data_IF_660281145492
#
_entry.id   IF_660281145492
#
_cell.length_a   1.000
_cell.length_b   1.000
_cell.length_c   1.000
_cell.angle_alpha   90.00
_cell.angle_beta   90.00
_cell.angle_gamma   90.00
#
_symmetry.space_group_name_H-M   'P 1'
#
loop_
_entity.id
_entity.type
_entity.pdbx_description
1 polymer ?
#
# COMPACT_ATOMS: atom_id res chain seq x y z
N UNK A 1 -8.00 16.20 11.65
CA UNK A 1 -7.72 17.67 11.96
C UNK A 1 -8.97 18.57 11.31
N UNK A 2 -9.72 18.47 10.21
CA UNK A 2 -10.62 19.40 9.73
C UNK A 2 -11.81 18.73 10.55
N UNK A 3 -12.16 17.65 11.12
CA UNK A 3 -13.35 17.49 12.24
C UNK A 3 -13.16 18.07 13.53
N UNK A 4 -11.72 18.76 13.87
CA UNK A 4 -11.23 19.34 14.82
C UNK A 4 -11.02 20.39 15.10
N UNK A 5 -11.80 21.16 13.83
CA UNK A 5 -11.50 22.94 13.31
C UNK A 5 -10.48 23.47 12.94
N UNK A 6 -9.53 22.25 11.94
CA UNK A 6 -8.49 23.19 11.58
C UNK A 6 -8.57 23.02 10.35
N UNK A 7 -8.07 24.37 9.65
CA UNK A 7 -8.08 24.30 8.09
C UNK A 7 -7.34 23.73 7.13
N UNK A 8 -7.33 22.70 6.42
CA UNK A 8 -6.32 21.76 5.75
C UNK A 8 -6.60 22.51 4.07
N UNK A 9 -5.01 22.13 3.55
CA UNK A 9 -4.92 22.19 2.29
C UNK A 9 -4.26 20.46 1.58
N UNK A 10 -4.78 19.90 1.18
CA UNK A 10 -4.22 18.36 0.15
C UNK A 10 -3.85 19.21 -0.93
N UNK A 11 -2.35 18.43 -1.02
CA UNK A 11 -1.60 18.81 -2.58
C UNK A 11 -1.05 17.63 -3.10
N UNK A 12 -1.60 16.67 -4.26
CA UNK A 12 -0.67 15.39 -4.54
C UNK A 12 0.00 16.11 -6.08
N UNK A 13 0.64 16.79 -5.36
CA UNK A 13 1.62 17.69 -6.70
C UNK A 13 2.34 16.50 -7.82
N UNK A 14 2.21 15.10 -7.59
CA UNK A 14 2.66 14.34 -9.10
C UNK A 14 1.71 14.16 -9.83
N UNK A 15 -0.49 14.39 -8.62
CA UNK A 15 -1.14 13.60 -9.66
C UNK A 15 -1.71 15.33 -10.23
N UNK A 16 -1.05 16.50 -9.85
CA UNK A 16 -1.58 17.64 -10.24
C UNK A 16 -0.62 18.02 -11.35
N UNK A 17 0.44 17.53 -11.50
CA UNK A 17 1.38 17.47 -12.32
C UNK A 17 2.35 18.74 -12.17
N UNK A 18 2.74 18.82 -10.66
CA UNK A 18 3.21 20.15 -10.05
C UNK A 18 4.97 20.12 -9.89
N UNK A 19 5.69 20.49 -10.49
CA UNK A 19 7.12 20.53 -9.91
C UNK A 19 6.77 20.93 -8.65
N UNK A 20 8.09 21.27 -7.94
CA UNK A 20 8.49 21.69 -6.76
C UNK A 20 8.06 22.84 -6.24
N UNK A 21 9.07 24.18 -7.49
CA UNK A 21 8.30 25.41 -7.60
C UNK A 21 6.92 25.60 -7.53
N UNK A 22 6.77 24.90 -8.55
CA UNK A 22 4.72 25.01 -8.66
C UNK A 22 4.24 24.95 -7.26
N UNK A 23 4.63 23.37 -6.74
CA UNK A 23 4.20 23.57 -5.45
C UNK A 23 3.93 24.74 -4.69
N UNK A 24 5.60 24.98 -4.20
CA UNK A 24 5.56 26.07 -3.63
C UNK A 24 4.45 27.28 -3.81
N UNK A 25 4.28 27.70 -5.19
CA UNK A 25 3.49 28.92 -5.52
C UNK A 25 2.12 28.55 -5.10
N UNK A 26 1.74 27.39 -5.52
CA UNK A 26 0.42 26.51 -5.02
C UNK A 26 -0.01 26.70 -3.75
N UNK A 27 1.07 26.97 -2.43
CA UNK A 27 0.62 26.97 -1.30
C UNK A 27 0.81 28.27 -1.13
N UNK A 28 1.61 29.64 -1.18
CA UNK A 28 1.81 30.32 -0.51
C UNK A 28 0.10 31.27 -0.18
N UNK A 29 -0.30 30.95 -1.13
CA UNK A 29 -1.88 31.93 -1.12
C UNK A 29 -2.49 31.25 0.53
N UNK A 30 -2.25 30.25 1.11
CA UNK A 30 -3.35 29.45 2.11
C UNK A 30 -2.59 29.70 3.54
N UNK A 31 -1.11 30.02 3.17
CA UNK A 31 -0.08 31.07 4.51
C UNK A 31 -0.28 29.92 5.86
N UNK A 32 -0.03 28.22 5.35
CA UNK A 32 0.36 26.79 6.61
C UNK A 32 1.35 27.48 7.89
N UNK A 33 0.89 26.99 8.68
CA UNK A 33 1.18 26.98 10.04
C UNK A 33 1.64 25.75 10.57
N UNK A 34 1.74 24.90 9.66
CA UNK A 34 2.53 23.53 9.77
C UNK A 34 2.10 22.38 8.38
N UNK A 35 3.42 21.47 8.18
CA UNK A 35 3.43 20.56 7.30
C UNK A 35 3.40 19.64 7.29
N UNK A 36 2.70 18.40 6.57
CA UNK A 36 2.94 17.45 6.59
C UNK A 36 2.95 16.86 5.96
N UNK A 37 4.50 15.77 5.26
CA UNK A 37 4.50 15.46 4.18
C UNK A 37 4.32 13.80 4.08
N UNK A 38 3.92 13.25 3.42
CA UNK A 38 4.11 11.61 3.21
C UNK A 38 5.49 10.96 2.77
N UNK A 39 5.71 10.41 3.20
CA UNK A 39 6.83 9.41 2.79
C UNK A 39 7.22 7.78 2.85
N UNK A 40 8.06 7.25 2.35
CA UNK A 40 8.32 5.97 1.78
C UNK A 40 9.35 5.59 1.86
N UNK A 41 10.18 4.47 2.00
CA UNK A 41 11.51 4.57 1.91
C UNK A 41 11.97 4.56 0.51
N UNK A 42 11.76 4.22 -0.79
CA UNK A 42 12.44 4.57 -2.04
C UNK A 42 12.38 5.98 -1.99
N UNK A 43 11.02 6.94 -1.55
CA UNK A 43 11.22 8.36 -2.06
C UNK A 43 11.57 9.14 -1.07
N UNK A 44 12.39 9.00 0.26
CA UNK A 44 12.77 10.20 1.70
C UNK A 44 13.79 10.62 0.91
N UNK A 45 14.27 10.48 0.70
CA UNK A 45 15.39 11.13 0.12
C UNK A 45 14.95 12.60 -0.83
N UNK A 46 14.05 12.30 -2.05
CA UNK A 46 13.56 13.40 -2.38
C UNK A 46 12.32 13.98 -1.42
N UNK A 47 11.97 13.59 -0.53
CA UNK A 47 10.87 14.34 0.74
C UNK A 47 11.45 14.72 1.50
N UNK A 48 12.76 14.74 1.60
CA UNK A 48 13.43 15.56 2.60
C UNK A 48 14.20 16.86 1.94
N UNK A 49 14.28 16.84 0.63
CA UNK A 49 14.55 17.96 -0.34
C UNK A 49 13.31 18.90 -0.05
N UNK A 50 11.95 18.26 -0.44
CA UNK A 50 11.11 19.22 -0.28
C UNK A 50 10.77 19.37 1.37
N UNK A 51 11.14 18.88 2.40
CA UNK A 51 11.01 19.41 3.54
C UNK A 51 11.90 20.91 3.69
N UNK A 52 13.06 20.60 3.16
CA UNK A 52 13.94 21.23 3.56
C UNK A 52 13.31 22.63 3.13
N UNK A 53 12.90 22.63 1.36
CA UNK A 53 12.25 23.55 0.26
C UNK A 53 11.22 24.48 1.16
N UNK A 54 10.83 23.58 1.64
CA UNK A 54 9.07 24.45 2.20
C UNK A 54 9.80 24.92 3.60
N UNK A 55 10.51 24.45 4.59
CA UNK A 55 11.21 24.98 5.81
C UNK A 55 11.81 26.40 5.59
N UNK A 56 12.55 25.89 4.35
CA UNK A 56 13.10 27.96 4.07
C UNK A 56 12.10 28.49 3.36
N UNK A 57 11.19 28.41 2.80
CA UNK A 57 10.36 29.23 2.15
C UNK A 57 9.58 29.79 3.22
N UNK A 58 8.58 29.07 3.59
CA UNK A 58 7.71 29.73 4.66
C UNK A 58 7.87 29.54 6.22
N UNK A 59 9.15 28.63 6.70
CA UNK A 59 9.82 28.81 8.31
C UNK A 59 8.63 28.75 9.35
N UNK A 60 8.10 27.72 8.71
CA UNK A 60 7.30 27.24 9.72
C UNK A 60 7.34 25.52 10.15
N UNK A 61 7.01 25.15 11.54
CA UNK A 61 7.19 23.62 11.39
C UNK A 61 6.61 22.58 10.11
N UNK A 62 7.86 21.41 9.94
CA UNK A 62 7.56 20.42 9.36
C UNK A 62 7.68 18.94 9.89
N UNK A 63 6.81 18.43 9.46
CA UNK A 63 6.35 16.61 9.69
C UNK A 63 6.40 15.95 8.68
N UNK A 64 7.01 14.99 8.70
CA UNK A 64 6.93 13.43 7.62
C UNK A 64 5.96 12.42 8.51
N UNK A 65 5.63 11.42 7.84
CA UNK A 65 4.48 10.65 8.12
C UNK A 65 4.15 9.49 6.96
N UNK A 66 4.07 8.21 7.52
CA UNK A 66 4.06 6.80 7.07
C UNK A 66 5.22 5.73 6.80
N UNK A 67 5.37 5.01 5.53
CA UNK A 67 6.33 3.85 6.65
C UNK A 67 7.80 3.81 6.82
N UNK A 68 8.60 4.57 6.16
CA UNK A 68 10.02 5.56 6.48
C UNK A 68 9.77 5.95 7.68
N UNK A 69 9.04 7.52 7.88
CA UNK A 69 8.14 8.02 9.44
C UNK A 69 8.39 6.46 10.20
N UNK A 70 7.99 5.90 10.03
CA UNK A 70 7.23 5.05 11.32
C UNK A 70 8.42 3.98 11.56
N UNK A 71 9.49 3.53 10.56
CA UNK A 71 10.04 2.87 10.51
C UNK A 71 11.53 3.11 11.53
N UNK A 72 12.48 4.32 10.56
CA UNK A 72 12.98 5.17 10.67
C UNK A 72 13.09 6.58 11.51
N UNK A 73 12.32 6.77 12.70
CA UNK A 73 11.68 8.19 12.74
C UNK A 73 13.28 9.07 12.98
N UNK A 74 13.80 8.15 13.54
CA UNK A 74 15.51 9.25 14.71
C UNK A 74 16.24 9.54 13.42
N UNK A 75 16.69 8.59 12.72
CA UNK A 75 17.72 8.51 11.32
C UNK A 75 16.84 9.61 10.40
N UNK A 76 15.75 9.55 10.29
CA UNK A 76 15.05 10.87 9.43
C UNK A 76 15.08 12.06 10.04
N UNK A 77 15.16 11.69 11.21
CA UNK A 77 15.55 13.19 11.79
C UNK A 77 16.78 13.52 11.67
N UNK A 78 17.70 12.89 11.67
CA UNK A 78 19.27 13.05 12.16
C UNK A 78 19.38 13.68 10.24
N UNK A 79 19.11 12.88 8.88
CA UNK A 79 19.20 13.33 7.97
C UNK A 79 19.19 14.61 7.73
N UNK A 80 17.93 15.14 8.00
CA UNK A 80 17.84 16.08 7.71
C UNK A 80 17.34 17.78 8.79
N UNK A 81 18.25 18.59 9.02
CA UNK A 81 17.82 19.61 10.16
C UNK A 81 16.35 20.17 10.16
N UNK A 82 16.10 20.54 9.13
CA UNK A 82 14.68 21.56 8.46
C UNK A 82 14.05 20.19 8.84
N UNK A 83 13.88 18.87 9.14
CA UNK A 83 12.71 18.42 9.83
C UNK A 83 12.57 18.23 11.28
N UNK A 84 11.56 19.14 11.41
CA UNK A 84 11.17 19.38 12.96
C UNK A 84 10.93 17.85 13.92
N UNK A 85 9.55 17.06 13.21
CA UNK A 85 8.95 16.24 13.42
C UNK A 85 8.51 14.62 12.56
N UNK A 86 8.73 13.45 13.47
CA UNK A 86 8.47 12.17 12.47
C UNK A 86 7.14 11.70 13.39
N UNK A 87 6.35 11.44 12.51
CA UNK A 87 4.84 10.93 12.98
C UNK A 87 5.05 9.12 12.83
N UNK A 88 4.76 8.58 13.59
CA UNK A 88 5.40 7.08 13.83
C UNK A 88 3.85 6.27 13.71
N UNK A 89 3.46 5.46 12.88
CA UNK A 89 2.25 4.83 13.29
C UNK A 89 1.18 4.99 12.43
N UNK A 90 -0.39 5.16 12.91
CA UNK A 90 -1.31 5.37 12.62
C UNK A 90 -1.01 7.34 12.47
N UNK A 91 -1.52 7.79 12.06
CA UNK A 91 -1.19 9.36 11.85
C UNK A 91 -2.56 10.16 12.34
N UNK A 92 -4.10 9.19 12.38
CA UNK A 92 -4.83 9.76 12.36
C UNK A 92 -4.83 11.01 13.66
N UNK A 93 -4.66 10.54 14.83
CA UNK A 93 -4.61 11.08 16.15
C UNK A 93 -3.49 11.93 16.15
N UNK A 94 -2.11 11.31 16.07
CA UNK A 94 -1.02 12.34 16.01
C UNK A 94 -1.21 13.55 15.27
N UNK A 95 -1.35 13.40 14.28
CA UNK A 95 -1.47 14.77 13.49
C UNK A 95 -2.54 16.11 14.01
N UNK A 96 -3.86 15.33 14.52
CA UNK A 96 -4.32 16.44 14.95
C UNK A 96 -3.67 16.85 16.77
N UNK A 97 -3.17 16.03 17.83
CA UNK A 97 -2.45 16.72 18.58
C UNK A 97 -1.37 17.44 18.20
N UNK A 98 -0.52 17.01 17.01
CA UNK A 98 0.72 17.89 16.59
C UNK A 98 0.29 19.56 16.40
N UNK A 99 -1.28 19.66 15.44
CA UNK A 99 -1.77 20.34 15.14
C UNK A 99 -1.99 21.61 16.36
N UNK A 100 -2.47 20.71 17.26
CA UNK A 100 -2.89 21.22 18.77
C UNK A 100 -1.38 21.61 19.64
N UNK A 101 -0.68 21.21 19.32
CA UNK A 101 1.03 21.67 19.60
C UNK A 101 1.21 23.10 19.29
N UNK A 102 1.12 23.10 18.05
CA UNK A 102 1.58 24.16 17.11
C UNK A 102 0.43 25.40 17.41
N UNK A 103 -0.65 25.41 18.14
CA UNK A 103 -1.18 25.78 18.84
C UNK A 103 -0.99 26.43 19.97
N UNK A 104 -0.60 25.91 20.72
CA UNK A 104 -0.03 26.27 22.04
C UNK A 104 -1.16 25.15 23.13
N UNK A 105 -1.64 24.68 22.60
CA UNK A 105 -2.89 24.25 23.24
C UNK A 105 -3.04 22.77 24.29
N UNK A 106 -1.12 22.14 23.42
CA UNK A 106 -0.58 21.22 24.11
C UNK A 106 0.46 21.73 24.42
N UNK A 107 1.30 21.58 25.32
CA UNK A 107 2.26 22.27 25.48
C UNK A 107 3.84 21.95 25.15
N UNK A 108 3.98 20.58 25.56
CA UNK A 108 5.07 19.72 25.45
C UNK A 108 4.97 18.57 24.41
N UNK A 109 5.42 18.28 23.61
CA UNK A 109 5.66 17.38 22.58
C UNK A 109 5.82 15.80 23.20
N UNK A 110 6.70 15.63 24.55
CA UNK A 110 6.60 14.31 24.81
C UNK A 110 5.23 14.15 25.44
N UNK A 111 4.24 14.68 25.17
CA UNK A 111 2.82 14.18 25.37
C UNK A 111 2.04 13.80 24.30
N UNK A 112 2.53 13.68 23.09
CA UNK A 112 2.25 12.94 22.23
C UNK A 112 2.59 11.51 21.50
N UNK A 113 1.66 10.92 21.85
CA UNK A 113 2.41 9.46 21.13
C UNK A 113 2.39 9.23 19.87
N UNK A 114 3.54 8.60 19.69
CA UNK A 114 3.88 8.25 18.00
C UNK A 114 4.49 9.71 17.23
N UNK A 115 5.11 10.37 18.16
CA UNK A 115 5.68 11.42 17.28
C UNK A 115 7.33 11.06 18.04
N UNK A 116 8.22 11.55 17.21
CA UNK A 116 9.42 11.44 17.02
C UNK A 116 9.57 13.25 16.88
N UNK A 117 10.69 14.22 17.56
CA UNK A 117 10.94 15.26 17.28
C UNK A 117 12.02 15.97 17.82
N UNK A 118 12.62 17.24 16.79
CA UNK A 118 13.85 18.07 17.59
C UNK A 118 13.69 18.74 18.98
N UNK A 119 14.22 18.67 19.57
CA UNK A 119 14.71 19.61 20.57
C UNK A 119 14.79 21.00 20.22
N UNK A 120 14.87 21.85 21.86
CA UNK A 120 15.34 23.63 21.27
C UNK A 120 16.99 23.09 21.51
N UNK A 121 17.55 22.55 22.10
CA UNK A 121 18.90 21.95 22.18
C UNK A 121 19.64 21.18 21.56
N UNK A 122 19.16 20.76 19.68
CA UNK A 122 19.10 19.81 18.70
C UNK A 122 18.89 18.65 18.94
N UNK A 123 18.89 18.30 20.14
CA UNK A 123 18.75 16.57 20.62
C UNK A 123 17.17 16.17 19.98
N UNK A 124 17.35 14.89 20.10
CA UNK A 124 16.38 13.95 19.09
C UNK A 124 15.29 13.28 20.31
N UNK A 125 14.14 12.99 20.51
CA UNK A 125 13.76 12.25 21.46
C UNK A 125 12.12 11.81 20.35
N UNK A 126 11.41 10.72 21.07
CA UNK A 126 10.54 10.12 20.96
C UNK A 126 9.44 9.13 21.95
N UNK A 127 7.97 9.27 21.37
CA UNK A 127 6.91 9.02 22.33
C UNK A 127 6.58 7.80 21.47
N UNK A 128 6.58 6.66 21.71
CA UNK A 128 6.41 5.11 21.54
C UNK A 128 4.59 5.53 20.80
N UNK A 129 4.52 5.21 19.71
CA UNK A 129 2.98 4.65 19.34
C UNK A 129 1.70 4.39 20.31
N UNK A 130 1.13 5.16 20.11
CA UNK A 130 -0.35 4.70 21.10
C UNK A 130 -1.36 3.66 20.81
N UNK A 131 -1.68 3.47 21.12
CA UNK A 131 -3.24 2.58 21.37
C UNK A 131 -3.71 2.79 19.86
N UNK A 132 -3.81 1.31 18.84
CA UNK A 132 -4.60 1.83 17.54
C UNK A 132 -6.06 2.32 17.72
N UNK A 133 -6.49 2.55 16.62
CA UNK A 133 -7.68 3.29 16.55
C UNK A 133 -8.71 1.96 16.44
N UNK A 134 -9.51 1.42 17.11
CA UNK A 134 -10.17 0.32 17.05
C UNK A 134 -11.78 0.87 16.62
N UNK A 135 -12.27 1.65 16.61
CA UNK A 135 -13.81 2.08 15.70
C UNK A 135 -13.31 2.90 14.74
N UNK A 136 -13.03 2.12 13.35
CA UNK A 136 -12.67 3.08 12.36
C UNK A 136 -14.18 3.31 11.51
N UNK A 137 -14.99 3.64 12.14
CA UNK A 137 -16.58 4.18 11.49
C UNK A 137 -16.44 5.83 12.62
N UNK A 138 -15.36 6.12 13.69
CA UNK A 138 -15.20 7.47 13.59
C UNK A 138 -14.57 7.89 12.80
N UNK A 139 -13.36 7.27 12.18
CA UNK A 139 -13.02 8.28 10.95
C UNK A 139 -13.61 8.88 9.69
N UNK A 140 -13.39 10.01 9.52
CA UNK A 140 -14.18 10.33 7.82
C UNK A 140 -13.52 9.68 7.07
N UNK A 141 -13.95 9.65 5.64
CA UNK A 141 -14.26 8.44 4.48
C UNK A 141 -12.96 9.20 3.96
N UNK A 142 -12.35 8.20 2.93
CA UNK A 142 -11.29 8.47 2.42
C UNK A 142 -11.88 9.35 1.08
N UNK A 143 -13.10 8.60 0.40
CA UNK A 143 -14.05 9.34 -0.84
C UNK A 143 -14.60 10.97 -0.02
N UNK A 144 -14.42 11.29 1.06
CA UNK A 144 -14.90 12.70 0.71
C UNK A 144 -13.49 13.49 1.13
N UNK A 145 -12.38 12.99 1.24
CA UNK A 145 -11.16 13.96 1.18
C UNK A 145 -10.90 13.74 -0.62
N UNK A 146 -11.00 12.75 -1.48
CA UNK A 146 -10.54 12.98 -2.80
C UNK A 146 -11.99 14.00 -3.17
N UNK A 147 -13.32 14.28 -2.77
CA UNK A 147 -13.96 14.75 -3.80
C UNK A 147 -13.71 16.82 -2.77
N UNK A 148 -13.48 16.96 -1.74
CA UNK A 148 -12.98 18.24 -1.10
C UNK A 148 -11.62 18.69 -1.44
N UNK A 149 -10.47 17.83 -1.83
CA UNK A 149 -9.61 18.41 -2.08
C UNK A 149 -8.86 18.23 -3.09
N UNK A 150 -9.47 16.72 -3.79
CA UNK A 150 -8.69 15.94 -5.33
C UNK A 150 -9.58 15.63 -6.43
N UNK A 151 -10.48 16.06 -6.27
CA UNK A 151 -11.77 16.02 -7.15
C UNK A 151 -11.38 16.64 -8.82
N UNK A 152 -10.41 17.22 -8.96
CA UNK A 152 -9.58 17.95 -10.01
C UNK A 152 -8.60 17.53 -10.74
N UNK A 153 -8.05 16.42 -9.65
CA UNK A 153 -7.07 15.26 -10.20
C UNK A 153 -7.40 14.04 -10.52
N UNK A 154 -8.43 13.55 -9.43
CA UNK A 154 -8.43 12.05 -9.02
C UNK A 154 -9.02 11.22 -11.04
N UNK A 155 -9.20 11.68 -11.87
CA UNK A 155 -8.71 11.04 -13.01
C UNK A 155 -7.74 10.65 -13.29
N UNK A 156 -6.87 11.12 -12.80
CA UNK A 156 -4.93 10.82 -13.07
C UNK A 156 -4.79 10.02 -12.28
N UNK A 157 -5.16 9.19 -11.21
CA UNK A 157 -5.15 8.13 -10.04
C UNK A 157 -4.85 7.17 -11.55
N UNK A 158 -3.73 5.90 -11.32
CA UNK A 158 -3.26 5.13 -11.81
C UNK A 158 -2.87 3.59 -11.18
N UNK A 159 -3.65 2.69 -10.79
CA UNK A 159 -2.80 1.75 -10.35
C UNK A 159 -3.15 0.21 -10.93
N UNK A 160 -2.30 -0.08 -11.23
CA UNK A 160 -1.90 -1.07 -12.19
C UNK A 160 -2.87 -1.45 -12.89
N UNK A 161 -3.74 -2.91 -12.96
CA UNK A 161 -4.54 -3.66 -13.76
C UNK A 161 -5.67 -2.88 -13.54
N UNK A 162 -5.89 -2.20 -12.88
CA UNK A 162 -7.41 -1.95 -12.55
C UNK A 162 -7.85 -0.60 -13.57
N UNK A 163 -9.25 -0.76 -13.56
CA UNK A 163 -10.05 0.26 -14.40
C UNK A 163 -10.03 2.11 -13.60
N UNK A 164 -9.99 2.55 -14.86
CA UNK A 164 -9.08 3.74 -14.70
C UNK A 164 -10.65 4.84 -15.22
N UNK A 165 -11.11 6.03 -14.10
CA UNK A 165 -10.68 6.42 -12.66
C UNK A 165 -10.83 5.36 -11.73
N UNK A 166 -9.94 5.66 -10.80
CA UNK A 166 -10.35 4.71 -9.55
C UNK A 166 -10.19 5.57 -8.49
N UNK A 167 -11.01 4.83 -7.23
CA UNK A 167 -10.85 5.36 -5.78
C UNK A 167 -10.38 4.53 -5.06
N UNK A 168 -9.56 4.62 -4.13
CA UNK A 168 -8.57 4.01 -3.34
C UNK A 168 -9.89 3.71 -2.19
N UNK A 169 -10.38 3.01 -0.92
CA UNK A 169 -10.78 3.11 0.47
C UNK A 169 -10.16 1.69 1.52
N UNK A 170 -10.53 1.99 2.55
CA UNK A 170 -10.70 0.65 3.07
C UNK A 170 -11.60 0.23 4.07
N UNK A 171 -11.92 -0.95 3.81
CA UNK A 171 -13.08 -1.55 4.84
C UNK A 171 -12.45 -1.77 6.15
N UNK A 172 -11.31 -1.86 6.44
CA UNK A 172 -10.49 -2.56 7.58
C UNK A 172 -8.74 -1.27 7.38
N UNK A 173 -8.26 -1.86 8.47
CA UNK A 173 -6.88 -2.22 8.62
C UNK A 173 -6.17 -3.13 9.54
N UNK A 174 -5.29 -3.48 9.25
CA UNK A 174 -4.49 -4.31 10.03
C UNK A 174 -4.79 -5.79 9.34
N UNK A 175 -3.46 -6.61 9.29
CA UNK A 175 -3.23 -7.84 8.59
C UNK A 175 -3.52 -8.89 9.65
N UNK A 176 -3.95 -10.11 10.17
CA UNK A 176 -3.60 -11.28 11.11
C UNK A 176 -2.44 -12.16 10.68
N UNK A 177 -2.14 -11.87 9.32
CA UNK A 177 -0.57 -12.79 9.07
C UNK A 177 0.44 -11.97 9.31
N UNK A 178 1.73 -12.74 9.32
CA UNK A 178 2.90 -12.52 10.11
C UNK A 178 4.17 -12.56 8.81
N UNK A 179 3.12 -11.54 7.99
CA UNK A 179 4.61 -12.22 6.48
C UNK A 179 5.68 -11.22 6.88
N UNK A 180 6.89 -11.56 6.33
CA UNK A 180 7.85 -11.36 7.21
C UNK A 180 8.58 -9.88 6.55
N UNK A 181 8.17 -9.87 5.20
CA UNK A 181 8.02 -8.52 4.06
C UNK A 181 7.06 -7.69 4.14
N UNK A 182 5.91 -7.85 4.60
CA UNK A 182 4.87 -7.15 4.59
C UNK A 182 5.02 -5.86 5.75
N UNK A 183 5.42 -4.70 4.94
CA UNK A 183 5.60 -3.47 5.92
C UNK A 183 4.26 -2.79 6.34
N UNK A 184 3.64 -2.34 5.77
CA UNK A 184 2.46 -1.66 6.36
C UNK A 184 1.71 -2.45 7.83
N UNK A 185 1.91 -3.45 7.90
CA UNK A 185 1.73 -4.13 9.31
C UNK A 185 2.35 -4.27 10.50
N UNK A 186 3.64 -4.33 9.82
CA UNK A 186 4.91 -3.96 10.75
C UNK A 186 5.08 -2.56 11.43
N UNK A 187 5.20 -1.20 10.57
CA UNK A 187 5.38 -0.18 10.79
C UNK A 187 3.79 0.61 11.22
N UNK A 188 2.25 0.18 10.15
CA UNK A 188 1.24 1.73 10.61
C UNK A 188 0.30 0.73 11.41
N UNK A 189 -0.11 -0.63 10.52
CA UNK A 189 -1.71 -1.16 10.85
C UNK A 189 -1.65 -1.98 11.59
N UNK A 190 -0.55 -3.01 11.92
CA UNK A 190 -0.65 -4.11 13.14
C UNK A 190 -0.64 -5.08 12.90
N UNK A 191 -1.00 -6.48 13.50
CA UNK A 191 -1.52 -7.32 12.98
C UNK A 191 -2.59 -7.91 13.90
N UNK A 192 -3.95 -7.28 13.98
CA UNK A 192 -5.04 -7.43 13.95
C UNK A 192 -6.00 -6.76 13.64
N UNK A 193 -6.77 -7.36 12.75
CA UNK A 193 -7.72 -6.80 11.83
C UNK A 193 -9.09 -6.32 12.44
N UNK A 194 -8.91 -4.91 12.08
CA UNK A 194 -9.61 -3.75 12.65
C UNK A 194 -10.67 -3.40 11.76
N UNK A 195 -11.86 -3.14 11.30
CA UNK A 195 -13.07 -3.04 10.81
C UNK A 195 -13.81 -2.29 11.05
N UNK A 196 -14.30 -1.11 9.96
CA UNK A 196 -15.44 -0.47 9.79
C UNK A 196 -17.06 -1.35 9.70
N UNK A 197 -18.24 -0.96 10.04
CA UNK A 197 -19.26 -1.59 9.77
C UNK A 197 -19.37 -1.69 8.43
N UNK A 198 -19.83 -2.50 8.09
CA UNK A 198 -20.47 -3.19 6.43
C UNK A 198 -21.30 -1.93 6.17
N UNK A 199 -22.09 -1.43 7.17
CA UNK A 199 -23.10 -0.40 6.80
C UNK A 199 -22.42 1.39 6.04
N UNK A 200 -20.99 1.62 7.23
CA UNK A 200 -20.60 2.72 6.77
C UNK A 200 -19.72 2.52 5.55
N UNK A 201 -19.13 1.37 5.55
CA UNK A 201 -18.53 0.63 3.81
C UNK A 201 -18.93 1.47 2.82
N UNK A 202 -21.00 0.32 2.42
CA UNK A 202 -21.47 0.58 1.61
C UNK A 202 -22.27 2.10 1.88
N UNK A 203 -22.35 2.78 2.79
CA UNK A 203 -22.71 4.25 2.89
C UNK A 203 -21.46 5.50 2.26
N UNK A 204 -20.18 4.83 2.10
CA UNK A 204 -19.42 5.14 1.49
C UNK A 204 -19.26 5.19 0.04
N UNK A 205 -19.55 3.74 -0.67
CA UNK A 205 -19.87 3.32 -1.82
C UNK A 205 -20.85 4.02 -2.70
N UNK A 206 -22.14 4.46 -1.94
CA UNK A 206 -22.96 5.09 -2.89
C UNK A 206 -22.88 6.51 -2.73
N UNK A 207 -21.87 7.08 -1.26
CA UNK A 207 -21.55 8.69 -1.42
C UNK A 207 -20.27 8.60 -2.86
N UNK A 208 -19.75 7.82 -3.42
CA UNK A 208 -19.13 7.59 -4.33
C UNK A 208 -19.73 7.93 -5.67
N UNK A 209 -20.65 6.56 -5.34
CA UNK A 209 -21.62 6.38 -7.04
C UNK A 209 -22.36 8.00 -7.46
N UNK A 210 -23.08 8.49 -5.92
CA UNK A 210 -23.54 9.92 -6.36
C UNK A 210 -22.18 11.07 -6.44
N UNK A 211 -20.99 11.08 -6.58
CA UNK A 211 -20.45 11.96 -6.66
C UNK A 211 -19.04 12.42 -7.33
N UNK A 212 -18.73 11.19 -8.02
CA UNK A 212 -17.78 10.95 -8.75
C UNK A 212 -18.58 10.44 -10.25
N UNK A 213 -17.90 11.01 -11.34
CA UNK A 213 -18.50 10.77 -12.94
C UNK A 213 -17.69 9.62 -13.40
N UNK A 214 -18.15 9.01 -14.29
CA UNK A 214 -17.11 8.12 -15.50
C UNK A 214 -16.27 7.09 -14.24
N UNK A 215 -16.54 7.12 -12.98
CA UNK A 215 -15.59 5.91 -12.30
C UNK A 215 -15.07 4.39 -12.91
N UNK A 216 -14.43 4.14 -13.03
CA UNK A 216 -13.88 2.97 -13.51
C UNK A 216 -14.36 2.11 -12.27
N UNK A 217 -13.40 1.89 -11.38
CA UNK A 217 -13.97 1.12 -10.54
C UNK A 217 -13.33 1.66 -8.93
N UNK A 218 -13.75 1.23 -7.99
CA UNK A 218 -12.71 1.50 -6.46
C UNK A 218 -12.51 0.21 -5.84
N UNK A 219 -10.86 0.46 -5.69
CA UNK A 219 -10.31 -0.73 -4.97
C UNK A 219 -10.43 -0.42 -3.77
N UNK A 220 -10.64 -1.30 -3.08
CA UNK A 220 -10.32 -1.75 -1.47
C UNK A 220 -8.74 -2.14 -1.55
N UNK A 221 -8.14 -1.04 -0.76
CA UNK A 221 -6.51 -1.54 -0.35
C UNK A 221 -6.16 -1.64 0.99
N UNK A 222 -7.31 -2.57 2.00
CA UNK A 222 -7.40 -2.97 2.62
C UNK A 222 -5.63 -3.78 2.90
N UNK A 223 -5.42 -3.99 3.78
CA UNK A 223 -4.10 -5.17 4.03
C UNK A 223 -4.14 -6.66 3.21
N UNK A 224 -5.78 -7.09 3.72
CA UNK A 224 -6.20 -8.16 3.36
C UNK A 224 -7.90 -7.65 3.19
N UNK A 225 -8.90 -7.70 2.33
CA UNK A 225 -10.02 -7.46 2.39
C UNK A 225 -10.87 -8.63 2.60
N UNK A 226 -10.11 -9.79 2.47
CA UNK A 226 -10.94 -11.26 2.66
C UNK A 226 -10.49 -11.55 4.20
N UNK A 227 -9.56 -10.59 5.18
CA UNK A 227 -9.49 -11.32 6.34
C UNK A 227 -10.75 -11.87 6.90
N UNK A 228 -11.91 -11.72 7.16
CA UNK A 228 -13.10 -11.57 7.77
C UNK A 228 -14.13 -12.15 6.58
N UNK A 229 -14.16 -13.01 6.01
CA UNK A 229 -14.98 -13.64 5.47
C UNK A 229 -16.74 -13.36 5.24
N UNK A 230 -16.82 -12.91 6.75
CA UNK A 230 -18.34 -12.81 7.24
C UNK A 230 -18.73 -10.98 6.90
N UNK A 231 -17.36 -10.25 7.30
CA UNK A 231 -17.63 -9.56 6.70
C UNK A 231 -17.42 -8.44 5.51
N UNK A 232 -17.14 -9.42 4.58
CA UNK A 232 -16.80 -9.27 3.01
C UNK A 232 -18.42 -9.64 2.58
N UNK A 233 -19.12 -10.97 3.38
CA UNK A 233 -20.22 -11.36 3.16
C UNK A 233 -21.21 -10.14 3.49
N UNK A 234 -21.23 -9.73 4.23
CA UNK A 234 -21.85 -8.51 4.85
C UNK A 234 -22.33 -7.46 4.09
N UNK A 235 -21.00 -6.68 3.61
CA UNK A 235 -20.80 -6.00 2.48
C UNK A 235 -21.24 -6.27 1.17
N UNK A 236 -21.44 -7.22 0.99
CA UNK A 236 -21.76 -7.79 -0.53
C UNK A 236 -23.57 -7.80 -0.50
N UNK A 237 -23.72 -8.42 0.49
CA UNK A 237 -25.49 -8.76 0.51
C UNK A 237 -25.87 -7.27 0.82
N UNK A 238 -25.29 -6.22 1.86
CA UNK A 238 -25.90 -4.71 1.66
C UNK A 238 -25.75 -3.85 -0.06
N UNK A 239 -24.56 -4.19 -0.44
CA UNK A 239 -24.20 -3.81 -1.49
C UNK A 239 -25.56 -4.33 -2.86
N UNK A 240 -25.74 -5.75 -2.73
CA UNK A 240 -27.01 -6.08 -3.62
C UNK A 240 -28.39 -5.56 -3.08
N UNK A 241 -28.55 -5.50 -1.97
CA UNK A 241 -30.34 -4.91 -0.87
C UNK A 241 -29.99 -4.16 -1.55
N UNK A 242 -29.20 -3.01 -1.47
CA UNK A 242 -29.30 -1.41 -2.20
C UNK A 242 -29.65 -1.39 -3.10
N UNK A 243 -28.93 -2.14 -4.38
CA UNK A 243 -28.88 -2.36 -5.49
C UNK A 243 -28.01 -1.70 -6.10
N UNK A 244 -26.29 -1.62 -5.54
CA UNK A 244 -25.58 -0.18 -6.12
C UNK A 244 -24.74 -1.06 -7.40
N UNK A 245 -24.84 -0.44 -8.39
CA UNK A 245 -24.12 -0.66 -9.75
C UNK A 245 -23.12 0.00 -9.71
N UNK A 246 -22.07 -1.43 -8.86
CA UNK A 246 -20.49 -0.73 -8.63
C UNK A 246 -19.97 -1.78 -8.88
N UNK A 247 -18.45 -1.37 -10.03
CA UNK A 247 -17.25 -2.05 -9.85
C UNK A 247 -16.14 -2.36 -8.97
N UNK A 248 -15.89 -3.25 -8.37
CA UNK A 248 -14.74 -2.65 -7.29
C UNK A 248 -13.49 -4.14 -7.45
N UNK A 249 -12.57 -4.11 -6.79
CA UNK A 249 -11.29 -4.93 -6.79
C UNK A 249 -11.00 -4.99 -5.21
N UNK A 250 -9.94 -5.93 -5.20
CA UNK A 250 -9.51 -5.57 -3.69
C UNK A 250 -8.19 -6.78 -3.66
N UNK A 251 -7.43 -6.41 -2.53
CA UNK A 251 -6.27 -7.10 -2.18
C UNK A 251 -6.94 -8.75 -1.36
N UNK A 252 -6.60 -9.61 -1.59
CA UNK A 252 -6.95 -11.09 -1.45
C UNK A 252 -6.19 -12.14 -0.83
N UNK A 253 -6.51 -12.92 -0.33
CA UNK A 253 -5.87 -14.22 -0.11
C UNK A 253 -6.09 -15.21 -1.23
N UNK A 254 -5.73 -16.25 -1.07
CA UNK A 254 -6.15 -17.83 -1.84
C UNK A 254 -6.87 -18.55 -1.28
N UNK A 255 -7.45 -18.35 -0.41
CA UNK A 255 -8.27 -19.22 0.83
C UNK A 255 -9.85 -18.70 0.27
N UNK A 256 -10.35 -17.91 -0.24
CA UNK A 256 -11.49 -17.26 -0.52
C UNK A 256 -12.47 -18.86 -1.05
N UNK A 257 -13.55 -19.49 -0.27
CA UNK A 257 -14.60 -20.21 -1.05
C UNK A 257 -14.89 -19.72 -2.07
N UNK A 258 -15.88 -20.48 -2.80
CA UNK A 258 -16.30 -20.33 -4.38
C UNK A 258 -17.28 -19.74 -4.09
N UNK A 259 -18.07 -20.08 -2.74
CA UNK A 259 -19.75 -19.36 -2.76
C UNK A 259 -19.66 -17.80 -2.26
N UNK A 260 -18.54 -17.30 -1.93
CA UNK A 260 -17.93 -16.15 -1.15
C UNK A 260 -17.73 -15.40 -2.98
N UNK A 261 -16.79 -15.99 -3.43
CA UNK A 261 -16.33 -15.53 -4.67
C UNK A 261 -17.21 -15.14 -5.70
N UNK A 262 -18.37 -16.01 -5.64
CA UNK A 262 -19.93 -15.88 -6.53
C UNK A 262 -20.94 -14.65 -5.80
N UNK A 263 -20.96 -14.59 -4.58
CA UNK A 263 -21.58 -13.51 -4.19
C UNK A 263 -20.53 -11.88 -3.93
N UNK A 264 -19.39 -12.07 -4.38
CA UNK A 264 -18.61 -10.76 -4.20
C UNK A 264 -18.65 -10.81 -6.19
N UNK A 265 -19.03 -11.42 -7.00
CA UNK A 265 -18.76 -11.51 -8.15
C UNK A 265 -20.65 -10.56 -8.30
N UNK A 266 -21.41 -11.47 -7.77
CA UNK A 266 -22.74 -10.52 -7.86
C UNK A 266 -22.62 -9.39 -7.24
N UNK A 267 -22.03 -8.74 -6.45
CA UNK A 267 -21.90 -7.59 -5.89
C UNK A 267 -20.72 -6.59 -6.20
N UNK A 268 -20.62 -6.97 -7.59
CA UNK A 268 -20.06 -5.69 -8.43
C UNK A 268 -18.37 -6.42 -8.79
N UNK A 269 -17.68 -7.23 -7.92
CA UNK A 269 -15.90 -7.62 -7.60
C UNK A 269 -15.94 -7.75 -8.94
N UNK A 270 -14.64 -7.17 -9.68
CA UNK A 270 -14.32 -7.57 -11.31
C UNK A 270 -12.83 -8.33 -10.33
N UNK A 271 -11.86 -7.82 -9.99
CA UNK A 271 -10.78 -8.40 -9.65
C UNK A 271 -10.10 -8.34 -8.27
N UNK A 272 -9.18 -9.62 -8.11
CA UNK A 272 -8.56 -9.75 -6.71
C UNK A 272 -6.99 -9.48 -6.98
N UNK A 273 -6.18 -8.83 -6.32
CA UNK A 273 -4.92 -9.14 -6.53
C UNK A 273 -4.59 -9.93 -5.18
N UNK A 274 -3.35 -10.65 -5.50
CA UNK A 274 -3.27 -11.88 -4.76
C UNK A 274 -1.58 -12.45 -4.70
N UNK A 275 -1.00 -12.69 -3.52
CA UNK A 275 0.07 -12.76 -3.55
C UNK A 275 0.18 -14.50 -3.39
N UNK A 276 1.16 -14.92 -4.17
CA UNK A 276 1.24 -16.15 -3.99
C UNK A 276 2.86 -16.88 -3.86
N UNK A 277 3.55 -15.50 -4.09
CA UNK A 277 5.20 -15.27 -3.86
C UNK A 277 5.66 -16.29 -4.46
N UNK A 278 5.88 -17.76 -3.91
CA UNK A 278 7.01 -18.75 -4.24
C UNK A 278 5.73 -19.96 -4.27
N UNK A 279 6.35 -20.52 -5.60
CA UNK A 279 5.99 -22.42 -5.28
C UNK A 279 6.72 -23.50 -4.13
N UNK A 280 8.00 -22.86 -3.37
CA UNK A 280 8.96 -23.50 -2.65
C UNK A 280 7.97 -23.64 -1.10
N UNK A 281 7.81 -24.90 -0.56
CA UNK A 281 7.42 -24.74 0.61
C UNK A 281 8.23 -24.29 1.89
N UNK A 282 9.42 -24.41 1.48
CA UNK A 282 10.30 -24.07 2.27
C UNK A 282 10.79 -22.56 1.88
N UNK A 283 10.54 -21.22 0.95
CA UNK A 283 10.43 -19.98 1.12
C UNK A 283 9.19 -19.93 1.50
N UNK A 284 8.08 -20.16 0.86
CA UNK A 284 7.12 -19.80 2.24
C UNK A 284 7.30 -19.64 4.08
N UNK A 285 7.57 -20.62 3.90
CA UNK A 285 8.28 -21.01 5.49
C UNK A 285 9.04 -19.59 5.69
N UNK A 286 9.85 -19.77 4.97
CA UNK A 286 10.90 -18.62 5.68
C UNK A 286 10.24 -17.22 5.58
N UNK A 287 9.62 -17.17 4.65
CA UNK A 287 8.66 -15.07 4.26
C UNK A 287 7.24 -15.24 5.42
N UNK A 288 7.07 -16.40 6.12
CA UNK A 288 5.75 -16.46 6.65
C UNK A 288 4.40 -16.47 6.11
N UNK A 289 4.62 -16.66 5.19
CA UNK A 289 3.31 -16.90 4.43
C UNK A 289 2.54 -17.82 4.55
N UNK A 290 1.40 -17.84 5.12
CA UNK A 290 0.47 -18.86 5.58
C UNK A 290 0.02 -19.88 4.93
N UNK A 291 0.05 -20.12 3.58
CA UNK A 291 -0.46 -20.45 2.24
C UNK A 291 1.37 -21.52 2.55
N UNK A 292 0.63 -23.20 3.19
CA UNK A 292 1.70 -24.22 3.07
C UNK A 292 1.39 -25.22 2.08
N UNK A 293 0.11 -24.74 1.11
CA UNK A 293 -0.47 -25.61 -0.14
C UNK A 293 -0.37 -25.09 -1.41
N UNK A 294 0.33 -25.18 -2.54
CA UNK A 294 0.10 -24.94 -3.80
C UNK A 294 -1.13 -25.45 -4.27
N UNK A 295 -1.80 -26.56 -4.14
CA UNK A 295 -2.76 -27.14 -4.90
C UNK A 295 -4.08 -26.09 -4.11
N UNK A 296 -4.52 -25.92 -3.16
CA UNK A 296 -5.50 -24.59 -2.43
C UNK A 296 -5.36 -23.84 -3.54
N UNK A 297 -4.28 -23.03 -3.86
CA UNK A 297 -4.08 -22.17 -4.78
C UNK A 297 -4.45 -21.94 -6.26
N UNK A 298 -3.97 -23.44 -6.36
CA UNK A 298 -4.56 -23.53 -8.32
C UNK A 298 -6.25 -24.08 -7.98
N UNK A 299 -6.49 -24.39 -6.87
CA UNK A 299 -8.58 -24.63 -6.92
C UNK A 299 -8.48 -23.29 -6.58
N UNK A 300 -8.24 -22.31 -5.82
CA UNK A 300 -9.00 -21.00 -5.89
C UNK A 300 -8.77 -20.36 -6.92
N UNK A 301 -7.42 -20.18 -7.81
CA UNK A 301 -7.80 -19.52 -9.29
C UNK A 301 -8.64 -20.08 -10.21
N UNK A 302 -8.91 -21.61 -10.26
CA UNK A 302 -9.67 -22.47 -10.58
C UNK A 302 -11.43 -21.69 -10.34
N UNK A 303 -11.81 -21.95 -9.01
CA UNK A 303 -12.76 -21.38 -8.35
C UNK A 303 -13.31 -19.77 -8.76
N UNK A 304 -12.16 -18.84 -8.72
CA UNK A 304 -12.53 -17.60 -9.24
C UNK A 304 -12.94 -17.39 -10.78
N UNK A 305 -12.14 -18.10 -11.36
CA UNK A 305 -12.52 -18.27 -12.85
C UNK A 305 -14.04 -18.35 -12.86
N UNK A 306 -14.23 -20.03 -12.11
CA UNK A 306 -15.77 -20.28 -12.31
C UNK A 306 -16.44 -19.23 -12.03
N UNK A 307 -16.14 -18.84 -10.69
CA UNK A 307 -16.77 -17.44 -10.35
C UNK A 307 -16.97 -16.26 -10.98
N UNK A 308 -16.28 -16.28 -12.49
CA UNK A 308 -15.88 -14.95 -13.20
C UNK A 308 -15.91 -14.11 -12.91
N UNK A 309 -14.65 -13.52 -11.80
CA UNK A 309 -13.10 -13.33 -10.96
C UNK A 309 -12.35 -12.76 -11.88
N UNK A 310 -11.06 -11.99 -12.01
CA UNK A 310 -10.04 -11.62 -12.39
C UNK A 310 -9.35 -11.83 -11.12
N UNK A 311 -7.84 -12.67 -11.67
CA UNK A 311 -6.89 -12.57 -10.46
C UNK A 311 -5.53 -11.75 -11.07
N UNK A 312 -5.22 -11.13 -10.28
CA UNK A 312 -3.76 -10.35 -10.47
C UNK A 312 -2.63 -10.76 -9.94
N UNK A 313 -1.83 -12.11 -9.86
CA UNK A 313 -0.65 -12.96 -9.20
C UNK A 313 0.45 -11.96 -8.70
N UNK A 314 0.64 -11.69 -7.72
CA UNK A 314 1.99 -11.40 -7.39
C UNK A 314 2.78 -12.33 -6.93
N UNK A 315 3.93 -12.79 -7.23
CA UNK A 315 5.28 -13.54 -7.47
C UNK A 315 6.69 -12.43 -6.71
N UNK A 316 6.89 -13.56 -5.93
CA UNK A 316 7.96 -12.29 -5.09
C UNK A 316 9.34 -13.07 -5.55
N UNK A 317 10.84 -12.28 -5.50
CA UNK A 317 12.06 -13.25 -5.81
C UNK A 317 13.33 -12.66 -4.74
N UNK A 318 14.42 -13.76 -4.40
CA UNK A 318 14.94 -13.00 -3.97
C UNK A 318 14.41 -13.29 -2.05
N UNK A 319 13.75 -13.94 -2.14
CA UNK A 319 13.67 -14.71 -0.43
C UNK A 319 14.10 -14.84 0.30
N UNK A 320 14.47 -15.34 1.40
CA UNK A 320 15.14 -16.41 2.06
C UNK A 320 15.26 -17.75 1.53
N UNK A 321 16.11 -18.18 1.04
CA UNK A 321 16.32 -19.94 0.82
C UNK A 321 15.42 -19.86 -0.76
N UNK A 322 15.63 -18.68 -1.40
CA UNK A 322 15.27 -18.64 -2.96
C UNK A 322 17.06 -18.88 -3.40
N UNK A 323 16.92 -20.10 -4.27
CA UNK A 323 17.96 -20.61 -5.57
C UNK A 323 17.32 -20.39 -6.93
N UNK A 324 18.31 -21.17 -7.63
CA UNK A 324 17.91 -20.57 -9.26
C UNK A 324 16.80 -21.67 -9.30
N UNK A 325 16.97 -22.97 -8.68
CA UNK A 325 15.69 -23.88 -8.82
C UNK A 325 14.62 -23.34 -8.32
N UNK A 326 14.21 -22.67 -7.16
CA UNK A 326 13.11 -22.51 -6.85
C UNK A 326 12.42 -21.31 -7.52
N UNK A 327 13.35 -20.17 -7.64
CA UNK A 327 12.87 -19.42 -8.95
C UNK A 327 12.23 -19.74 -10.05
N UNK A 328 12.52 -21.15 -10.75
CA UNK A 328 12.37 -21.93 -11.31
C UNK A 328 10.84 -21.97 -11.16
N UNK A 329 10.60 -22.93 -10.09
CA UNK A 329 9.75 -23.62 -9.56
C UNK A 329 8.89 -22.92 -9.20
N UNK A 330 9.10 -21.33 -8.81
CA UNK A 330 7.35 -20.28 -8.86
C UNK A 330 7.51 -20.01 -10.38
N UNK A 331 8.20 -20.08 -11.46
CA UNK A 331 7.62 -19.60 -12.97
C UNK A 331 7.01 -20.53 -13.25
N UNK A 332 6.98 -21.67 -13.00
CA UNK A 332 6.39 -23.14 -13.71
C UNK A 332 5.12 -23.21 -13.42
N UNK A 333 5.24 -22.82 -11.75
CA UNK A 333 3.60 -22.80 -10.90
C UNK A 333 3.11 -21.67 -11.12
N UNK A 334 3.20 -20.31 -11.51
CA UNK A 334 2.82 -19.49 -11.93
C UNK A 334 2.27 -19.42 -13.32
N UNK A 335 2.85 -20.11 -14.08
CA UNK A 335 2.15 -21.15 -15.30
C UNK A 335 1.27 -21.71 -15.03
N UNK A 336 1.17 -22.84 -13.97
CA UNK A 336 0.35 -23.54 -13.69
C UNK A 336 -0.83 -22.81 -13.06
N UNK A 337 -1.05 -22.12 -12.11
CA UNK A 337 -1.97 -20.99 -11.93
C UNK A 337 -2.61 -20.32 -12.78
N UNK A 338 -1.91 -19.59 -13.81
CA UNK A 338 -2.48 -19.00 -15.00
C UNK A 338 -3.39 -18.25 -14.45
N UNK A 339 -2.84 -17.22 -13.45
CA UNK A 339 -4.27 -16.15 -12.97
C UNK A 339 -4.35 -15.18 -15.05
N UNK A 340 -5.23 -14.35 -14.46
CA UNK A 340 -5.57 -13.30 -15.58
C UNK A 340 -4.20 -12.20 -16.13
N UNK A 341 -3.70 -12.40 -14.78
CA UNK A 341 -2.50 -11.60 -14.93
C UNK A 341 -1.26 -11.58 -13.70
N UNK A 342 -0.49 -11.49 -14.16
CA UNK A 342 1.21 -11.68 -13.36
C UNK A 342 2.32 -10.99 -13.21
N UNK A 343 2.10 -10.54 -12.02
CA UNK A 343 3.78 -9.76 -11.75
C UNK A 343 4.52 -10.30 -11.34
N UNK A 344 5.88 -9.96 -11.42
CA UNK A 344 7.27 -10.72 -10.54
C UNK A 344 8.22 -9.81 -10.67
N UNK A 345 8.35 -9.47 -9.38
CA UNK A 345 9.34 -8.13 -8.22
C UNK A 345 10.22 -9.10 -7.78
N UNK A 346 11.66 -8.24 -7.45
CA UNK A 346 12.28 -8.92 -6.45
C UNK A 346 12.33 -8.21 -5.16
N UNK A 347 12.12 -8.73 -4.16
CA UNK A 347 11.84 -8.59 -3.16
C UNK A 347 12.64 -6.96 -2.57
N UNK A 348 11.87 -6.00 -1.66
CA UNK A 348 12.63 -5.59 -1.56
C UNK A 348 12.27 -5.30 0.01
N UNK A 349 13.37 -5.33 0.93
CA UNK A 349 13.28 -5.66 2.49
C UNK A 349 13.50 -4.19 2.77
N UNK A 350 11.89 -3.51 3.39
CA UNK A 350 11.96 -2.25 4.13
C UNK A 350 12.27 -1.87 5.13
N UNK A 351 12.97 -1.08 5.60
CA UNK A 351 13.24 -0.75 6.95
C UNK A 351 11.70 -0.96 7.85
N UNK A 352 12.17 -1.30 8.99
CA UNK A 352 11.05 -1.50 10.19
C UNK A 352 10.22 -2.91 10.10
N UNK A 353 11.01 -3.72 9.06
CA UNK A 353 10.22 -5.55 8.66
C UNK A 353 11.28 -6.54 9.31
N UNK A 354 10.85 -7.66 9.66
CA UNK A 354 11.30 -8.64 9.88
C UNK A 354 12.44 -9.14 8.77
N UNK A 355 11.91 -8.89 7.31
CA UNK A 355 12.56 -9.11 6.26
C UNK A 355 14.35 -8.02 5.95
N UNK A 356 14.36 -7.25 6.75
CA UNK A 356 15.15 -5.71 6.47
C UNK A 356 16.29 -6.71 7.11
N UNK A 357 15.39 -6.83 8.66
CA UNK A 357 16.37 -7.03 9.62
C UNK A 357 17.04 -8.40 9.70
N UNK A 358 16.80 -9.18 9.21
CA UNK A 358 17.08 -10.70 8.68
C UNK A 358 18.11 -10.57 7.36
N UNK A 359 17.82 -9.52 6.28
CA UNK A 359 18.66 -9.24 5.49
C UNK A 359 19.94 -8.56 6.01
N UNK A 360 19.89 -7.89 7.25
CA UNK A 360 21.28 -7.08 7.44
C UNK A 360 22.24 -8.26 8.27
N UNK A 361 20.76 -9.07 9.48
CA UNK A 361 22.00 -10.18 9.65
C UNK A 361 22.39 -11.17 9.28
N UNK A 362 21.79 -11.28 7.77
CA UNK A 362 22.64 -12.14 6.83
C UNK A 362 23.70 -12.16 6.15
N UNK A 363 23.71 -10.72 6.06
CA UNK A 363 24.84 -9.60 5.15
C UNK A 363 23.65 -10.04 3.74
N UNK A 364 22.99 -10.01 3.63
CA UNK A 364 22.17 -9.99 2.69
C UNK A 364 21.75 -8.72 1.58
N UNK A 365 22.00 -7.83 2.61
CA UNK A 365 21.59 -6.47 1.99
C UNK A 365 22.78 -5.66 1.69
N UNK A 366 23.01 -5.25 0.88
CA UNK A 366 23.92 -5.10 -0.32
C UNK A 366 24.44 -3.39 0.66
N UNK A 367 23.07 -2.40 0.90
CA UNK A 367 23.84 -1.28 0.51
C UNK A 367 22.42 -0.64 1.84
N UNK A 368 22.80 0.33 2.57
CA UNK A 368 21.70 0.91 2.65
C UNK A 368 21.43 2.35 2.93
N UNK A 369 21.89 3.10 1.61
CA UNK A 369 22.01 4.30 0.82
C UNK A 369 20.49 3.99 0.01
N UNK A 370 19.89 4.92 0.39
CA UNK A 370 18.35 5.04 -0.07
C UNK A 370 18.55 5.24 -1.69
N UNK A 371 19.81 6.27 -1.87
CA UNK A 371 19.66 6.61 -3.74
C UNK A 371 20.23 5.38 -4.19
N UNK A 372 20.41 3.89 -3.59
CA UNK A 372 20.58 2.89 -4.65
C UNK A 372 18.92 1.80 -4.88
N UNK A 373 18.34 2.36 -4.18
CA UNK A 373 17.09 1.73 -3.78
C UNK A 373 16.18 1.79 -5.36
N UNK A 374 16.26 2.74 -6.07
CA UNK A 374 15.64 3.22 -7.17
C UNK A 374 16.34 3.33 -8.18
N UNK A 375 16.49 2.77 -9.73
CA UNK A 375 17.05 3.23 -10.45
C UNK A 375 17.03 4.50 -11.13
N UNK A 376 18.07 4.85 -12.10
CA UNK A 376 17.96 6.13 -12.90
C UNK A 376 16.13 6.64 -13.29
N UNK A 377 15.84 4.93 -14.03
CA UNK A 377 14.36 5.73 -14.70
C UNK A 377 13.03 5.61 -13.30
N UNK A 378 13.30 5.73 -11.92
CA UNK A 378 12.58 5.62 -10.82
C UNK A 378 11.98 4.31 -10.46
N UNK A 379 12.64 3.41 -11.22
CA UNK A 379 12.19 1.89 -11.13
C UNK A 379 12.72 1.26 -9.73
N UNK A 380 11.98 0.65 -8.88
CA UNK A 380 12.71 -0.38 -7.89
C UNK A 380 13.89 -1.32 -8.24
N UNK A 381 14.73 -1.16 -7.56
CA UNK A 381 15.86 -1.85 -7.71
C UNK A 381 16.16 -3.04 -6.25
N UNK A 382 16.39 -4.01 -6.48
CA UNK A 382 16.63 -4.85 -5.45
C UNK A 382 18.42 -4.80 -4.93
N UNK A 383 18.15 -4.16 -3.55
CA UNK A 383 19.05 -4.42 -2.72
C UNK A 383 19.64 -5.09 -2.16
N UNK A 384 18.59 -6.46 -2.63
CA UNK A 384 18.68 -8.20 -1.88
C UNK A 384 20.03 -8.87 -2.48
N UNK A 385 20.76 -9.53 -2.13
CA UNK A 385 21.70 -10.74 -2.75
C UNK A 385 21.46 -11.91 -1.99
N UNK A 386 21.17 -13.42 -2.68
CA UNK A 386 20.93 -14.46 -2.04
C UNK A 386 22.05 -15.79 -2.19
N UNK A 387 22.55 -15.76 -1.27
CA UNK A 387 23.63 -16.65 -2.17
C UNK A 387 24.39 -17.03 -3.64
N UNK A 388 24.54 -17.69 -4.38
CA UNK A 388 24.96 -17.11 -6.01
C UNK A 388 24.01 -16.12 -6.66
N UNK A 389 22.22 -15.83 -6.41
CA UNK A 389 21.98 -14.82 -7.09
C UNK A 389 22.25 -13.44 -6.37
N UNK A 390 22.73 -12.76 -7.33
CA UNK A 390 22.98 -11.37 -7.56
C UNK A 390 22.04 -10.26 -7.47
N UNK A 391 21.74 -9.35 -7.51
CA UNK A 391 20.37 -8.28 -7.03
C UNK A 391 20.40 -7.88 -8.61
N UNK A 392 21.00 -8.50 -9.75
CA UNK A 392 20.44 -8.42 -10.71
C UNK A 392 19.97 -9.65 -11.47
N UNK A 393 20.84 -10.56 -11.32
CA UNK A 393 20.35 -12.16 -10.98
C UNK A 393 18.46 -11.97 -10.98
N UNK A 394 18.05 -11.49 -10.22
CA UNK A 394 16.77 -11.53 -9.59
C UNK A 394 16.15 -10.81 -10.68
N UNK A 395 16.46 -9.71 -10.57
CA UNK A 395 15.39 -8.56 -12.08
C UNK A 395 16.04 -9.19 -13.07
N UNK A 396 16.64 -9.42 -13.91
CA UNK A 396 16.68 -10.57 -14.89
C UNK A 396 15.80 -11.80 -14.95
N UNK A 397 15.62 -12.15 -13.87
CA UNK A 397 14.71 -13.39 -13.85
C UNK A 397 13.55 -12.96 -13.96
N UNK A 398 12.97 -12.01 -13.19
CA UNK A 398 11.63 -10.91 -13.30
C UNK A 398 11.12 -10.69 -14.87
N UNK A 399 12.25 -10.17 -15.45
CA UNK A 399 11.88 -9.93 -16.54
C UNK A 399 11.80 -11.38 -17.82
N UNK A 400 12.41 -12.01 -17.48
CA UNK A 400 12.86 -13.35 -17.80
C UNK A 400 11.30 -13.83 -17.28
N UNK A 401 10.79 -13.80 -16.31
CA UNK A 401 9.81 -14.83 -16.23
C UNK A 401 8.34 -14.34 -16.80
N UNK A 402 8.39 -12.86 -16.88
CA UNK A 402 7.30 -11.93 -17.35
C UNK A 402 6.69 -12.21 -18.65
N UNK A 403 8.36 -12.05 -19.69
CA UNK A 403 7.64 -13.22 -21.16
C UNK A 403 7.85 -14.02 -21.14
N UNK A 404 8.27 -15.36 -19.93
CA UNK A 404 7.80 -16.44 -20.12
C UNK A 404 6.29 -16.65 -19.96
N UNK A 405 5.52 -15.71 -18.88
CA UNK A 405 4.42 -16.00 -18.62
C UNK A 405 3.40 -15.77 -19.91
N UNK A 406 3.87 -13.99 -20.14
CA UNK A 406 3.03 -13.67 -21.10
C UNK A 406 2.54 -14.28 -22.59
N UNK A 407 3.70 -14.86 -23.08
CA UNK A 407 4.29 -14.85 -24.49
C UNK A 407 3.67 -16.22 -24.70
N UNK A 408 3.24 -17.39 -23.68
CA UNK A 408 3.20 -18.27 -23.81
C UNK A 408 1.58 -18.25 -24.87
N UNK A 409 1.44 -19.07 -25.66
CA UNK A 409 0.72 -19.78 -26.98
C UNK A 409 -0.86 -19.89 -26.47
N UNK A 410 -0.93 -20.58 -25.39
CA UNK A 410 -2.02 -20.49 -24.76
C UNK A 410 -2.45 -19.44 -23.22
N UNK A 411 -1.76 -18.77 -23.34
CA UNK A 411 -1.91 -17.66 -22.63
C UNK A 411 -2.70 -16.62 -23.82
N UNK A 412 -2.09 -16.21 -24.78
CA UNK A 412 -2.48 -15.04 -26.10
C UNK A 412 -3.59 -16.16 -26.38
N UNK A 413 -3.89 -17.17 -26.74
CA UNK A 413 -5.09 -17.34 -27.18
C UNK A 413 -6.10 -17.37 -25.96
N UNK A 414 -6.11 -16.89 -24.65
CA UNK A 414 -7.30 -17.21 -23.46
C UNK A 414 -7.39 -15.75 -23.65
N UNK A 415 -6.32 -14.74 -24.14
CA UNK A 415 -6.89 -13.44 -23.83
C UNK A 415 -7.20 -12.79 -24.77
N UNK A 416 -7.28 -13.46 -26.09
CA UNK A 416 -7.53 -13.23 -27.61
C UNK A 416 -9.28 -13.72 -26.81
N UNK A 417 -9.49 -15.07 -26.69
CA UNK A 417 -11.39 -15.37 -26.50
C UNK A 417 -11.54 -14.47 -25.65
N UNK A 418 -10.77 -14.06 -24.51
CA UNK A 418 -11.80 -13.31 -23.42
C UNK A 418 -12.26 -11.76 -23.68
N UNK A 419 -11.35 -11.41 -25.11
CA UNK A 419 -11.32 -9.92 -25.71
C UNK A 419 -12.39 -10.14 -26.39
N UNK A 420 -12.64 -10.72 -27.21
CA UNK A 420 -13.97 -11.08 -28.04
C UNK A 420 -15.21 -11.12 -27.19
N UNK A 421 -15.26 -12.20 -25.99
CA UNK A 421 -16.15 -12.03 -25.15
C UNK A 421 -16.60 -11.05 -24.12
N UNK A 422 -15.96 -10.28 -24.36
CA UNK A 422 -15.85 -9.45 -23.62
C UNK A 422 -15.14 -7.83 -24.08
N UNK A 423 -16.22 -7.60 -25.36
CA UNK A 423 -15.07 -6.17 -26.01
C UNK A 423 -15.21 -4.99 -24.96
N UNK A 424 -14.29 -4.49 -24.40
CA UNK A 424 -14.03 -2.33 -23.49
C UNK A 424 -14.64 -1.53 -24.64
#
# INVERSE_FOLDING_TARGET
AEAEGHEIQLIDSPAMSLNLQETIEKIKPFSPELFIVSTSTPSILNDLKVVKALKETFNVPVAIMGTHASAEPLESLEMESALDYCIIGEADRTVCKLASLIEGKIQNANEISGLAFRKEDGSIDFQPEGPKIENLDSLPWVSKVYHKHLYSCYKRYFYGANLNPLIVILSGRGCPNRCSYCVIPQTINGHVFRKRSPKDVVDELEFILNNFEDLGEVFFEDDTFTADPKHVRAICELILERKLKITWSCNARADVPLDLLQLMKKAGAREMCVGFESASPEVLKNIRKGVKNTDKAIEFVKNARKANLLVHGCFMVGNPGDTPETLRMTLDYAKKLSPNTAQFYPIMAYPGTEAYKEALESGALQTKDYNQWLDKDGFHRTTIQRGELSSQDLVDFCDKARREFYLRPSYILRQGIMSIKNPR
#
